data_IF_934534966641
#
_entry.id   IF_934534966641
#
_cell.length_a   1.000
_cell.length_b   1.000
_cell.length_c   1.000
_cell.angle_alpha   90.00
_cell.angle_beta   90.00
_cell.angle_gamma   90.00
#
_symmetry.space_group_name_H-M   'P 1'
#
loop_
_entity.id
_entity.type
_entity.pdbx_description
1 polymer ?
#
# COMPACT_ATOMS: atom_id res chain seq x y z
N UNK A 1 13.13 -10.13 1.80
CA UNK A 1 12.99 -8.54 1.28
C UNK A 1 11.40 -8.07 2.39
N UNK A 2 11.31 -6.57 3.37
CA UNK A 2 10.32 -6.91 3.72
C UNK A 2 9.73 -5.30 2.85
N UNK A 3 7.81 -5.53 3.04
CA UNK A 3 7.59 -4.30 2.93
C UNK A 3 7.17 -3.54 3.49
N UNK A 4 8.01 -1.95 3.29
CA UNK A 4 7.89 -0.87 4.15
C UNK A 4 6.18 0.07 3.54
N UNK A 5 5.54 0.23 4.50
CA UNK A 5 4.59 1.83 4.08
C UNK A 5 4.70 2.42 5.12
N UNK A 6 4.57 3.80 4.48
CA UNK A 6 5.49 5.40 4.92
C UNK A 6 4.65 6.26 5.02
N UNK A 7 4.43 7.37 5.61
CA UNK A 7 3.51 8.44 5.80
C UNK A 7 4.15 9.35 4.66
N UNK A 8 3.61 10.34 3.47
CA UNK A 8 4.42 11.02 2.56
C UNK A 8 4.61 12.19 3.56
N UNK A 9 3.84 12.50 4.36
CA UNK A 9 4.04 13.95 4.75
C UNK A 9 5.41 13.85 5.66
N UNK A 10 5.75 13.34 6.73
CA UNK A 10 6.66 13.17 8.02
C UNK A 10 7.52 11.78 7.75
N UNK A 11 7.33 11.29 6.86
CA UNK A 11 8.19 10.27 6.85
C UNK A 11 7.94 8.98 7.58
N UNK A 12 7.05 8.95 8.76
CA UNK A 12 7.07 8.05 9.42
C UNK A 12 6.24 6.38 9.11
N UNK A 13 7.18 5.66 9.65
CA UNK A 13 6.67 4.46 9.18
C UNK A 13 5.53 4.10 9.71
N UNK A 14 4.48 3.62 8.61
CA UNK A 14 3.09 3.05 8.95
C UNK A 14 3.11 1.67 9.56
N UNK A 15 3.94 0.64 8.35
CA UNK A 15 3.63 -0.95 8.60
C UNK A 15 5.07 -1.25 7.88
N UNK A 16 5.67 -2.61 8.65
CA UNK A 16 6.42 -3.29 8.03
C UNK A 16 6.05 -4.67 7.72
N UNK A 17 5.62 -5.31 7.13
CA UNK A 17 5.29 -7.00 6.61
C UNK A 17 6.98 -7.39 5.81
N UNK A 18 6.40 -8.74 6.79
CA UNK A 18 7.52 -9.97 6.74
C UNK A 18 7.51 -10.58 5.73
N UNK A 19 7.02 -9.81 4.38
CA UNK A 19 6.76 -10.09 3.28
C UNK A 19 6.83 -9.45 1.92
N UNK A 20 6.82 -9.27 0.93
CA UNK A 20 6.32 -8.29 -0.56
C UNK A 20 5.66 -8.93 -1.46
N UNK A 21 4.74 -10.42 -1.03
CA UNK A 21 4.08 -11.21 -2.09
C UNK A 21 2.48 -9.87 -2.27
N UNK A 22 2.37 -10.05 -3.13
CA UNK A 22 0.84 -9.67 -3.25
C UNK A 22 -0.09 -9.96 -2.33
N UNK A 23 -0.46 -10.83 -2.06
CA UNK A 23 -1.21 -11.62 -0.96
C UNK A 23 -0.94 -11.21 0.67
N UNK A 24 0.54 -11.20 0.88
CA UNK A 24 0.57 -10.36 2.28
C UNK A 24 0.05 -8.48 2.35
N UNK A 25 0.74 -7.91 1.22
CA UNK A 25 0.04 -6.47 1.13
C UNK A 25 -1.28 -6.16 0.80
N UNK A 26 -1.80 -7.24 0.13
CA UNK A 26 -3.18 -6.93 -0.22
C UNK A 26 -4.02 -7.08 1.35
N UNK A 27 -3.77 -8.62 1.77
CA UNK A 27 -4.46 -8.88 3.21
C UNK A 27 -4.04 -8.15 3.99
N UNK A 28 -3.09 -7.45 4.20
CA UNK A 28 -3.04 -6.15 5.66
C UNK A 28 -4.18 -5.29 5.32
N UNK A 29 -3.88 -4.81 3.60
CA UNK A 29 -4.77 -3.25 3.33
C UNK A 29 -6.07 -3.88 3.05
N UNK A 30 -6.61 -4.82 2.85
CA UNK A 30 -8.30 -5.20 2.61
C UNK A 30 -9.01 -4.98 4.04
N UNK A 31 -8.54 -5.09 5.05
CA UNK A 31 -9.24 -5.06 6.77
C UNK A 31 -9.48 -3.53 7.07
N UNK A 32 -9.09 -2.37 6.10
CA UNK A 32 -9.60 -0.77 6.21
C UNK A 32 -10.18 -0.93 5.38
N UNK A 33 -11.57 -0.24 5.57
CA UNK A 33 -13.24 0.23 4.85
C UNK A 33 -12.51 0.49 3.21
N UNK A 34 -13.20 0.46 2.32
CA UNK A 34 -12.86 1.49 1.36
C UNK A 34 -13.01 2.69 1.19
N UNK A 35 -13.61 3.51 2.32
CA UNK A 35 -14.14 4.82 2.35
C UNK A 35 -13.08 5.57 3.14
N UNK A 36 -12.14 4.35 4.02
CA UNK A 36 -10.24 4.92 4.61
C UNK A 36 -9.42 4.74 3.26
N UNK A 37 -9.71 3.54 3.00
CA UNK A 37 -8.43 3.60 1.70
C UNK A 37 -8.66 4.82 0.15
N UNK A 38 -9.96 5.49 0.09
CA UNK A 38 -10.00 6.16 -0.64
C UNK A 38 -9.45 7.44 -0.59
N UNK A 39 -9.23 7.88 1.22
CA UNK A 39 -8.23 9.41 1.29
C UNK A 39 -7.18 8.88 1.03
N UNK A 40 -6.62 7.85 0.44
CA UNK A 40 -5.13 7.71 0.07
C UNK A 40 -4.78 8.64 -1.45
N UNK A 41 -4.09 9.75 -2.20
CA UNK A 41 -4.18 10.17 -3.18
C UNK A 41 -2.71 10.65 -3.85
N UNK A 42 -2.01 9.82 -3.17
CA UNK A 42 -0.50 9.94 -3.71
C UNK A 42 -0.09 8.55 -3.38
N UNK A 43 0.40 7.91 -4.79
CA UNK A 43 1.15 6.28 -4.14
C UNK A 43 2.78 6.22 -4.71
N UNK A 44 3.63 6.96 -3.97
CA UNK A 44 5.36 6.46 -4.61
C UNK A 44 5.66 5.12 -4.08
N UNK A 45 5.65 4.49 -5.45
CA UNK A 45 6.16 2.94 -5.09
C UNK A 45 7.37 2.42 -5.79
N UNK A 46 8.49 1.60 -6.10
CA UNK A 46 9.04 1.23 -6.30
C UNK A 46 9.09 0.90 -7.71
N UNK A 47 9.99 0.86 -8.71
CA UNK A 47 10.19 0.69 -10.10
C UNK A 47 9.39 -0.48 -10.48
N UNK A 48 8.73 -1.74 -9.42
CA UNK A 48 8.68 -2.86 -9.36
C UNK A 48 6.76 -3.33 -9.78
N UNK A 49 7.28 -3.68 -11.48
CA UNK A 49 5.71 -3.25 -11.98
C UNK A 49 4.58 -4.52 -12.31
N UNK A 50 4.74 -5.07 -10.91
CA UNK A 50 3.85 -6.30 -10.14
C UNK A 50 2.93 -5.48 -9.19
N UNK A 51 3.30 -4.23 -8.87
CA UNK A 51 2.48 -3.59 -8.09
C UNK A 51 1.52 -2.31 -8.62
N UNK A 52 1.50 -1.88 -10.07
CA UNK A 52 0.70 -1.22 -9.96
C UNK A 52 -0.76 -2.33 -10.27
N UNK A 53 -1.20 -3.05 -10.63
CA UNK A 53 -2.81 -3.56 -10.36
C UNK A 53 -3.23 -3.69 -8.84
N UNK A 54 -2.56 -4.24 -8.67
CA UNK A 54 -2.13 -4.28 -6.58
C UNK A 54 -2.73 -2.81 -6.24
N UNK A 55 -1.95 -1.98 -6.55
CA UNK A 55 -2.47 -0.50 -5.97
C UNK A 55 -3.43 -0.22 -6.63
N UNK A 56 -3.77 -0.34 -7.56
CA UNK A 56 -5.22 0.33 -8.10
C UNK A 56 -6.21 -0.42 -7.21
N UNK A 57 -6.13 -1.77 -7.50
CA UNK A 57 -7.19 -2.70 -6.17
C UNK A 57 -7.32 -2.44 -4.88
N UNK A 58 -6.18 -2.00 -4.79
CA UNK A 58 -6.34 -1.69 -2.89
C UNK A 58 -6.61 -0.09 -2.65
N UNK A 59 -5.89 1.19 -3.65
CA UNK A 59 -6.60 2.27 -3.42
C UNK A 59 -7.22 3.19 -4.56
N UNK A 60 -8.07 2.92 -4.64
CA UNK A 60 -9.20 2.81 -6.28
C UNK A 60 -8.97 4.25 -6.44
N UNK A 61 -9.03 5.38 -5.17
CA UNK A 61 -9.02 6.71 -5.43
C UNK A 61 -7.62 7.56 -5.65
N UNK A 62 -6.79 6.90 -5.49
CA UNK A 62 -5.30 7.09 -5.86
C UNK A 62 -4.73 7.77 -7.24
#
# INVERSE_FOLDING_TARGET
MSFIAQDFDNLNIITILEGRTQAIIRNHFLRYDRAVRCQVKIITMDMFSPYYDLVKQLFPCA
#
